data_IF_700716294838
#
_entry.id   IF_700716294838
#
_cell.length_a   1.000
_cell.length_b   1.000
_cell.length_c   1.000
_cell.angle_alpha   90.00
_cell.angle_beta   90.00
_cell.angle_gamma   90.00
#
_symmetry.space_group_name_H-M   'P 1'
#
loop_
_entity.id
_entity.type
_entity.pdbx_description
1 polymer ?
#
# COMPACT_ATOMS: atom_id res chain seq x y z
N UNK A 1 -6.96 25.94 -3.93
CA UNK A 1 -6.15 25.51 -3.60
C UNK A 1 -5.67 24.13 -4.51
N UNK A 2 -4.68 24.19 -5.00
CA UNK A 2 -4.47 23.41 -6.09
C UNK A 2 -3.98 22.04 -5.50
N UNK A 3 -4.79 20.77 -5.93
CA UNK A 3 -4.47 19.61 -5.66
C UNK A 3 -3.05 19.29 -6.54
N UNK A 4 -2.34 19.18 -5.39
CA UNK A 4 -0.57 18.87 -5.64
C UNK A 4 -1.25 17.41 -5.95
N UNK A 5 -0.94 17.68 -7.29
CA UNK A 5 -0.86 15.84 -7.60
C UNK A 5 0.46 15.15 -7.46
N UNK A 6 0.21 14.62 -6.34
CA UNK A 6 1.37 13.43 -6.33
C UNK A 6 1.59 12.47 -7.64
N UNK A 7 2.68 12.38 -8.26
CA UNK A 7 2.85 11.66 -9.43
C UNK A 7 3.44 9.95 -8.53
N UNK A 8 3.10 9.42 -8.56
CA UNK A 8 3.06 8.47 -7.25
C UNK A 8 4.28 7.17 -8.22
N UNK A 9 3.97 7.16 -9.87
CA UNK A 9 4.79 6.62 -10.51
C UNK A 9 6.56 6.85 -10.55
N UNK A 10 6.51 8.08 -10.29
CA UNK A 10 8.21 8.51 -10.18
C UNK A 10 8.92 7.84 -9.50
N UNK A 11 8.80 7.84 -8.25
CA UNK A 11 8.90 6.79 -7.43
C UNK A 11 9.40 4.90 -7.90
N UNK A 12 8.44 4.63 -8.32
CA UNK A 12 8.02 3.15 -8.86
C UNK A 12 8.85 3.22 -10.10
N UNK A 13 8.75 3.69 -10.95
CA UNK A 13 9.72 3.77 -12.03
C UNK A 13 11.42 3.97 -11.78
N UNK A 14 11.35 4.61 -10.76
CA UNK A 14 12.90 4.75 -10.77
C UNK A 14 13.51 3.69 -10.05
N UNK A 15 14.77 2.78 -10.40
CA UNK A 15 15.38 1.45 -9.47
C UNK A 15 15.98 1.42 -8.01
N UNK A 16 16.41 2.98 -7.67
CA UNK A 16 17.03 3.14 -6.60
C UNK A 16 16.24 3.76 -5.69
N UNK A 17 15.07 4.35 -6.12
CA UNK A 17 13.97 4.86 -5.05
C UNK A 17 13.06 3.26 -5.11
N UNK A 18 12.64 2.78 -5.76
CA UNK A 18 11.71 1.35 -5.30
C UNK A 18 12.71 0.95 -4.66
N UNK A 19 13.70 0.37 -4.18
CA UNK A 19 14.41 -0.22 -3.74
C UNK A 19 14.62 0.19 -2.21
N UNK A 20 15.08 1.53 -1.97
CA UNK A 20 14.40 2.20 -1.15
C UNK A 20 13.26 2.07 -0.04
N UNK A 21 12.66 2.30 -1.21
CA UNK A 21 11.09 2.00 -0.46
C UNK A 21 10.82 0.67 -0.25
N UNK A 22 10.76 -0.42 -0.61
CA UNK A 22 11.19 -1.51 -0.43
C UNK A 22 11.83 -2.10 0.68
N UNK A 23 13.06 -1.51 1.17
CA UNK A 23 13.62 -1.83 2.13
C UNK A 23 13.00 -1.42 3.75
N UNK A 24 12.42 -0.13 3.12
CA UNK A 24 11.49 0.39 4.32
C UNK A 24 10.70 -0.32 4.44
N UNK A 25 9.59 -0.78 3.65
CA UNK A 25 8.39 -1.84 3.57
C UNK A 25 8.37 -3.44 4.27
N UNK A 26 9.87 -3.92 4.28
CA UNK A 26 10.44 -5.26 4.44
C UNK A 26 10.35 -4.77 5.64
N UNK A 27 11.09 -3.83 6.79
CA UNK A 27 10.61 -3.65 8.24
C UNK A 27 9.16 -3.93 8.71
N UNK A 28 8.36 -3.39 7.68
CA UNK A 28 7.04 -3.55 8.38
C UNK A 28 6.07 -4.65 8.13
N UNK A 29 6.57 -6.07 7.53
CA UNK A 29 6.16 -7.00 7.25
C UNK A 29 5.96 -7.51 8.48
N UNK A 30 4.58 -7.94 8.87
CA UNK A 30 4.18 -8.81 10.50
C UNK A 30 4.81 -10.23 10.00
N UNK A 31 4.78 -10.84 11.35
CA UNK A 31 5.04 -12.60 10.99
C UNK A 31 4.10 -13.11 10.96
N UNK A 32 3.95 -14.37 10.62
CA UNK A 32 2.71 -15.65 10.26
C UNK A 32 2.13 -15.41 8.45
N UNK A 33 2.69 -13.84 7.96
CA UNK A 33 1.99 -13.61 6.42
C UNK A 33 2.46 -14.41 5.51
N UNK A 34 1.49 -15.39 4.84
CA UNK A 34 2.03 -16.07 4.09
C UNK A 34 1.71 -15.61 2.43
N UNK A 35 1.62 -14.72 2.29
CA UNK A 35 1.09 -14.16 0.70
C UNK A 35 1.29 -12.51 0.85
N UNK A 36 1.81 -12.15 -0.31
CA UNK A 36 1.92 -10.65 -0.58
C UNK A 36 0.72 -10.08 -1.42
N UNK A 37 0.05 -9.54 -1.06
CA UNK A 37 -1.00 -9.10 -2.02
C UNK A 37 -1.51 -7.39 -2.62
N UNK A 38 -0.23 -7.09 -4.15
CA UNK A 38 -0.68 -6.09 -4.43
C UNK A 38 -1.90 -5.75 -5.09
N UNK A 39 -2.33 -4.57 -5.06
CA UNK A 39 -3.20 -4.06 -5.82
C UNK A 39 -3.24 -3.58 -7.28
N UNK A 40 -3.70 -3.70 -8.04
CA UNK A 40 -3.28 -3.02 -9.61
C UNK A 40 -3.80 -1.58 -9.48
N UNK A 41 -2.86 -0.78 -9.99
CA UNK A 41 -2.03 -0.95 -10.24
C UNK A 41 -0.74 -0.59 -9.51
N UNK A 42 -0.30 0.23 -8.82
CA UNK A 42 0.50 1.00 -8.32
C UNK A 42 1.48 -0.23 -6.62
N UNK A 43 0.33 -1.29 -6.26
CA UNK A 43 0.99 -2.21 -5.60
C UNK A 43 1.83 -3.72 -6.13
N UNK A 44 1.34 -3.66 -7.59
CA UNK A 44 1.95 -4.75 -8.28
C UNK A 44 3.56 -4.76 -8.23
N UNK A 45 4.27 -3.68 -8.44
CA UNK A 45 5.74 -3.30 -8.33
C UNK A 45 5.73 -3.72 -6.93
N UNK A 46 5.82 -3.20 -6.34
CA UNK A 46 5.83 -3.46 -4.77
C UNK A 46 5.86 -4.48 -4.37
N UNK A 47 4.98 -5.29 -4.70
CA UNK A 47 4.30 -6.40 -3.93
C UNK A 47 5.74 -7.58 -5.04
N UNK A 48 5.83 -7.54 -5.77
CA UNK A 48 6.90 -8.44 -6.67
C UNK A 48 8.09 -7.92 -5.94
N UNK A 49 8.79 -6.56 -5.46
CA UNK A 49 10.28 -6.76 -5.45
C UNK A 49 10.04 -6.84 -4.04
N UNK A 50 8.85 -6.40 -2.55
CA UNK A 50 8.69 -7.18 -1.56
C UNK A 50 8.77 -8.96 -1.52
N UNK A 51 8.35 -9.31 -2.54
CA UNK A 51 8.06 -10.68 -2.81
C UNK A 51 10.01 -11.33 -3.35
N UNK A 52 10.67 -10.52 -3.37
CA UNK A 52 11.68 -11.07 -3.91
C UNK A 52 12.96 -10.57 -2.51
N UNK A 53 12.32 -9.70 -2.10
CA UNK A 53 13.78 -9.16 -0.74
C UNK A 53 13.06 -10.56 0.53
N UNK A 54 11.79 -10.73 0.42
CA UNK A 54 11.63 -11.58 1.75
C UNK A 54 11.02 -13.10 1.38
N UNK A 55 11.03 -13.35 0.35
CA UNK A 55 10.82 -14.95 0.24
C UNK A 55 9.38 -15.36 0.26
N UNK A 56 8.73 -14.34 0.63
CA UNK A 56 6.90 -14.54 0.77
C UNK A 56 6.51 -14.67 -0.82
N UNK A 57 5.98 -15.46 -1.34
CA UNK A 57 5.20 -15.57 -2.54
C UNK A 57 4.41 -14.19 -2.76
N UNK A 58 3.87 -13.66 -3.66
CA UNK A 58 2.73 -12.91 -4.47
C UNK A 58 1.48 -13.58 -5.08
N UNK A 59 0.72 -12.60 -4.69
CA UNK A 59 -0.63 -12.16 -5.63
C UNK A 59 -1.16 -11.09 -6.23
N UNK A 60 -1.50 -11.03 -6.90
CA UNK A 60 -2.08 -9.55 -7.39
C UNK A 60 -3.28 -9.38 -7.51
N UNK A 61 -3.91 -8.31 -6.97
CA UNK A 61 -5.47 -8.59 -7.02
C UNK A 61 -5.76 -6.95 -7.94
N UNK A 62 -6.95 -7.76 -9.00
CA UNK A 62 -7.10 -6.59 -10.02
C UNK A 62 -8.37 -5.85 -9.23
N UNK A 63 -8.61 -4.64 -10.18
CA UNK A 63 -9.58 -3.45 -9.61
C UNK A 63 -10.97 -4.13 -10.22
N UNK A 64 -11.21 -4.98 -10.66
CA UNK A 64 -12.12 -5.43 -11.53
C UNK A 64 -11.79 -7.02 -11.85
N UNK A 65 -13.15 -8.02 -11.45
CA UNK A 65 -13.15 -9.07 -11.94
C UNK A 65 -12.43 -9.25 -13.73
N UNK A 66 -12.13 -10.54 -13.68
CA UNK A 66 -12.27 -10.67 -15.33
C UNK A 66 -13.37 -10.72 -15.80
N UNK A 67 -13.98 -10.48 -16.97
CA UNK A 67 -15.28 -10.86 -17.61
C UNK A 67 -15.30 -12.35 -18.13
N UNK A 68 -14.22 -13.39 -18.45
CA UNK A 68 -13.87 -13.85 -18.96
C UNK A 68 -13.14 -15.07 -18.22
N UNK A 69 -12.69 -16.27 -19.04
CA UNK A 69 -11.70 -17.28 -18.16
C UNK A 69 -12.18 -17.58 -16.67
N UNK A 70 -11.48 -17.61 -15.74
CA UNK A 70 -11.70 -17.68 -14.34
C UNK A 70 -12.30 -16.89 -13.68
N UNK A 71 -12.48 -15.90 -14.21
CA UNK A 71 -13.35 -14.81 -13.25
C UNK A 71 -12.99 -14.56 -11.90
N UNK A 72 -11.75 -14.56 -11.80
CA UNK A 72 -10.90 -14.39 -10.54
C UNK A 72 -10.58 -12.86 -10.28
N UNK A 73 -10.89 -12.22 -9.30
CA UNK A 73 -9.95 -10.80 -8.98
C UNK A 73 -9.16 -11.09 -8.63
N UNK A 74 -7.93 -12.13 -7.93
CA UNK A 74 -6.59 -12.24 -7.61
C UNK A 74 -6.11 -13.06 -8.61
N UNK A 75 -4.88 -12.55 -8.95
CA UNK A 75 -3.90 -13.73 -9.81
C UNK A 75 -2.62 -13.99 -9.66
N UNK A 76 -1.76 -15.41 -9.52
CA UNK A 76 -1.34 -15.89 -9.02
C UNK A 76 -1.42 -17.07 -7.95
N UNK A 77 -0.73 -16.75 -6.77
CA UNK A 77 -0.81 -17.65 -6.04
C UNK A 77 -1.99 -18.03 -5.24
N UNK A 78 -2.58 -18.97 -4.47
CA UNK A 78 -4.08 -19.55 -4.28
C UNK A 78 -4.38 -18.87 -3.05
N UNK A 79 -5.27 -18.09 -2.62
CA UNK A 79 -5.21 -16.90 -1.21
C UNK A 79 -6.08 -17.94 -0.19
N UNK A 80 -6.69 -18.72 -0.45
CA UNK A 80 -7.51 -20.21 0.53
C UNK A 80 -7.11 -20.63 1.51
N UNK A 81 -7.33 -20.46 2.57
CA UNK A 81 -6.36 -20.90 3.85
C UNK A 81 -5.64 -20.25 4.09
N UNK A 82 -4.97 -18.96 3.95
CA UNK A 82 -3.55 -18.14 3.98
C UNK A 82 -3.90 -16.79 4.40
N UNK A 83 -3.09 -16.15 5.09
CA UNK A 83 -2.66 -14.77 5.86
C UNK A 83 -1.89 -14.36 4.15
N UNK A 84 -3.25 -13.00 3.89
CA UNK A 84 -2.13 -12.52 2.79
C UNK A 84 -2.52 -11.31 3.39
N UNK A 85 -1.32 -10.26 3.05
CA UNK A 85 -0.55 -9.03 3.24
C UNK A 85 -1.19 -8.18 2.35
N UNK A 86 -1.92 -7.23 2.25
CA UNK A 86 -2.37 -6.29 1.29
C UNK A 86 -0.73 -5.22 0.77
N UNK A 87 -1.01 -4.88 -0.09
CA UNK A 87 0.46 -4.01 -0.60
C UNK A 87 -0.38 -2.88 -1.62
N UNK A 88 -0.16 -1.77 -0.94
CA UNK A 88 -0.78 -0.45 -1.69
C UNK A 88 0.07 0.48 -2.16
N UNK A 89 0.26 1.53 -2.93
CA UNK A 89 1.42 2.51 -3.15
C UNK A 89 1.21 3.82 -1.98
N UNK A 90 -0.49 4.47 -2.31
CA UNK A 90 -1.23 5.61 -1.55
C UNK A 90 -2.51 5.35 -1.41
N UNK A 91 -2.33 4.91 0.35
CA UNK A 91 -4.10 4.98 0.66
C UNK A 91 -4.66 6.06 1.08
N UNK A 92 -5.75 6.73 0.60
CA UNK A 92 -6.92 8.03 0.70
C UNK A 92 -7.97 7.60 1.68
N UNK A 93 -9.04 7.38 1.44
CA UNK A 93 -10.19 6.52 1.50
C UNK A 93 -10.04 4.78 1.92
N UNK A 94 -8.86 4.77 1.26
CA UNK A 94 -8.89 2.95 1.77
C UNK A 94 -9.68 1.94 0.98
N UNK A 95 -11.17 2.71 0.05
CA UNK A 95 -11.86 2.15 -0.66
C UNK A 95 -11.33 1.01 -1.58
N UNK A 96 -10.38 1.04 -1.93
CA UNK A 96 -9.23 0.27 -2.73
C UNK A 96 -9.19 -1.33 -1.99
N UNK A 97 -8.61 -0.79 -1.17
CA UNK A 97 -8.07 -1.63 0.09
C UNK A 97 -9.37 -2.72 0.84
N UNK A 98 -10.16 -1.86 1.00
CA UNK A 98 -11.42 -3.10 1.51
C UNK A 98 -12.08 -3.47 0.39
N UNK A 99 -12.40 -3.40 -0.86
CA UNK A 99 -12.68 -4.27 -1.92
C UNK A 99 -11.81 -5.33 -1.96
N UNK A 100 -10.74 -4.96 -2.12
CA UNK A 100 -9.74 -6.13 -2.29
C UNK A 100 -9.51 -7.44 -0.51
N UNK A 101 -9.79 -6.69 0.18
CA UNK A 101 -9.93 -7.45 1.05
C UNK A 101 -10.96 -7.96 1.43
N UNK A 102 -11.78 -8.09 1.15
CA UNK A 102 -13.62 -8.38 0.87
C UNK A 102 -13.69 -9.42 0.47
N UNK A 103 -12.90 -9.43 -1.30
CA UNK A 103 -12.79 -10.39 -2.46
C UNK A 103 -11.93 -11.39 -1.75
N UNK A 104 -10.48 -11.13 -1.12
CA UNK A 104 -9.87 -12.38 -0.75
C UNK A 104 -10.49 -12.85 0.66
N UNK A 105 -11.17 -12.40 1.47
CA UNK A 105 -12.14 -13.26 2.61
C UNK A 105 -13.12 -14.07 2.13
N UNK A 106 -13.61 -13.53 0.52
CA UNK A 106 -14.79 -14.25 0.45
C UNK A 106 -14.15 -15.89 -0.26
N UNK A 107 -12.71 -15.36 -0.66
CA UNK A 107 -11.92 -16.42 -1.45
C UNK A 107 -11.20 -17.73 0.04
N UNK A 108 -11.45 -17.23 0.96
CA UNK A 108 -11.36 -18.37 2.29
C UNK A 108 -9.82 -17.19 2.97
N UNK A 109 -9.35 -16.83 2.59
CA UNK A 109 -8.11 -15.95 2.96
C UNK A 109 -8.58 -15.11 4.45
N UNK A 110 -7.36 -14.98 5.13
CA UNK A 110 -7.32 -13.96 6.22
C UNK A 110 -6.84 -12.82 5.66
N UNK A 111 -7.26 -11.60 6.13
CA UNK A 111 -6.68 -10.33 5.44
C UNK A 111 -7.10 -9.47 6.64
N UNK A 112 -5.74 -9.02 7.63
CA UNK A 112 -6.12 -8.03 8.96
C UNK A 112 -4.84 -7.25 8.37
N UNK A 113 -3.69 -6.53 7.66
CA UNK A 113 -3.21 -5.48 7.74
C UNK A 113 -2.60 -5.10 6.12
N UNK A 114 -2.78 -3.66 6.04
CA UNK A 114 -1.94 -3.12 4.72
C UNK A 114 -0.84 -2.55 5.07
N UNK A 115 0.07 -3.17 4.16
CA UNK A 115 1.67 -1.92 4.16
C UNK A 115 1.45 -0.98 3.05
N UNK A 116 1.43 0.38 3.50
CA UNK A 116 1.37 1.09 1.71
C UNK A 116 2.66 2.20 1.73
N UNK A 117 2.70 2.76 0.81
CA UNK A 117 4.08 3.67 0.68
C UNK A 117 3.71 5.20 1.60
N UNK A 118 2.76 5.45 1.25
CA UNK A 118 2.00 6.76 1.79
C UNK A 118 0.66 6.96 2.01
N UNK A 119 0.92 6.73 3.38
CA UNK A 119 -0.84 6.35 3.76
C UNK A 119 -1.61 8.08 4.17
N UNK A 120 -2.26 8.86 3.19
CA UNK A 120 -2.60 9.96 3.15
C UNK A 120 -4.06 10.09 3.59
N UNK A 121 -4.61 9.18 4.06
CA UNK A 121 -6.01 9.00 4.80
C UNK A 121 -5.61 10.12 6.07
N UNK A 122 -7.61 10.35 6.25
CA UNK A 122 -7.57 10.69 6.99
C UNK A 122 -7.95 10.39 8.70
N UNK A 123 -7.19 10.69 9.80
CA UNK A 123 -7.64 10.01 10.93
C UNK A 123 -9.02 9.97 11.36
N UNK A 124 -9.50 8.58 11.50
CA UNK A 124 -10.74 8.60 11.91
C UNK A 124 -11.67 8.31 10.53
N UNK A 125 -11.91 8.78 9.91
CA UNK A 125 -12.17 8.56 8.71
C UNK A 125 -12.35 7.66 7.20
N UNK A 126 -10.66 6.57 7.60
CA UNK A 126 -10.88 5.77 6.56
C UNK A 126 -11.77 4.30 6.46
N UNK A 127 -11.98 3.88 5.28
CA UNK A 127 -12.91 2.47 5.46
C UNK A 127 -12.45 1.42 6.04
N UNK A 128 -11.06 1.96 6.32
CA UNK A 128 -9.98 0.44 6.66
C UNK A 128 -10.50 -0.22 8.25
N UNK A 129 -10.99 1.21 9.25
CA UNK A 129 -11.17 0.76 10.60
C UNK A 129 -12.36 -0.32 10.21
N UNK A 130 -13.37 0.25 9.77
CA UNK A 130 -14.74 -1.07 10.09
C UNK A 130 -14.35 -2.43 9.61
N UNK A 131 -13.31 -2.18 8.53
CA UNK A 131 -12.82 -3.97 8.10
C UNK A 131 -11.85 -4.12 9.36
N UNK A 132 -11.65 -3.39 10.20
CA UNK A 132 -10.21 -4.14 11.13
C UNK A 132 -8.91 -4.41 10.61
N UNK A 133 -8.73 -3.97 9.72
CA UNK A 133 -7.61 -3.62 8.70
C UNK A 133 -6.68 -2.56 9.51
N UNK A 134 -5.43 -3.12 9.88
CA UNK A 134 -4.28 -1.49 9.91
C UNK A 134 -3.49 -1.27 9.00
N UNK A 135 -3.73 -0.30 9.02
CA UNK A 135 -2.19 0.35 7.78
C UNK A 135 -1.39 0.25 8.78
N UNK A 136 -0.07 -0.20 8.02
CA UNK A 136 1.43 0.36 8.32
C UNK A 136 1.66 0.82 7.62
N UNK A 137 2.81 2.35 7.30
CA UNK A 137 3.11 3.03 6.06
C UNK A 137 4.36 3.41 6.55
N UNK A 138 5.38 3.65 4.91
CA UNK A 138 6.98 3.76 5.18
C UNK A 138 6.64 5.40 5.38
N UNK A 139 5.86 5.94 4.82
CA UNK A 139 5.53 8.44 5.06
C UNK A 139 3.61 8.09 5.04
N UNK A 140 3.96 8.95 6.50
CA UNK A 140 2.14 9.56 6.35
C UNK A 140 2.25 10.74 5.81
N UNK A 141 0.79 11.23 5.64
CA UNK A 141 0.64 12.65 4.98
C UNK A 141 1.38 13.88 6.33
N UNK A 142 1.25 13.63 7.35
CA UNK A 142 1.82 14.83 8.24
C UNK A 142 3.59 14.52 8.55
N UNK A 143 4.33 13.48 7.75
CA UNK A 143 5.97 13.91 7.63
C UNK A 143 5.95 14.17 6.38
N UNK A 144 5.25 14.35 5.44
CA UNK A 144 5.33 15.09 4.00
C UNK A 144 5.10 16.48 3.91
N UNK A 145 4.33 16.48 4.64
CA UNK A 145 3.22 18.33 5.08
C UNK A 145 4.76 18.93 5.88
N UNK A 146 5.53 17.76 6.72
CA UNK A 146 6.62 18.60 7.20
C UNK A 146 8.07 18.49 6.24
N UNK A 147 8.19 17.92 5.57
CA UNK A 147 9.52 18.17 4.70
C UNK A 147 9.20 19.36 3.22
N UNK A 148 7.97 19.24 3.08
CA UNK A 148 7.90 20.26 1.87
C UNK A 148 7.16 21.56 2.10
N UNK A 149 7.06 22.13 3.83
CA UNK A 149 7.08 23.26 4.21
C UNK A 149 8.25 24.17 3.85
N UNK A 150 8.67 24.92 2.98
CA UNK A 150 9.86 25.36 3.30
C UNK A 150 10.25 26.41 4.54
N UNK A 151 11.25 25.33 5.49
CA UNK A 151 11.45 26.19 6.80
C UNK A 151 11.36 27.95 6.78
N UNK A 152 10.55 28.31 7.46
CA UNK A 152 10.69 29.74 7.74
C UNK A 152 11.98 30.24 8.32
N UNK A 153 12.58 31.52 7.38
CA UNK A 153 13.98 31.93 7.54
C UNK A 153 14.18 32.59 9.18
N UNK A 154 14.72 32.41 10.45
CA UNK A 154 15.01 33.02 11.19
C UNK A 154 14.76 34.71 10.96
N UNK A 155 13.73 34.97 11.49
CA UNK A 155 13.55 36.42 11.13
C UNK A 155 14.69 37.42 11.77
N UNK A 156 15.27 38.65 10.65
CA UNK A 156 16.64 39.25 10.77
C UNK A 156 15.83 40.54 11.90
N UNK A 157 16.53 39.96 13.11
CA UNK A 157 16.28 41.21 14.67
C UNK A 157 16.34 42.57 13.56
N UNK A 158 15.27 43.68 14.17
CA UNK A 158 15.74 44.73 13.29
C UNK A 158 16.53 45.43 14.49
N UNK A 159 17.93 45.68 14.13
CA UNK A 159 18.70 46.53 14.56
C UNK A 159 18.48 48.15 14.63
#
# INVERSE_FOLDING_TARGET
MADEYFDKYLFESDPDLLRRVVDQMTALVPAGVDLLGGLELGGVPLATMLSSATGIPALFVRKEAKTYGTRRLAEGSDPAGRTVLLIEDVITTGGAVRNAARALRASGATVTTVICVIDRSVPGRNELIAERITIRSVMTRGLLDSVTSPATPPGIGDF
#
